data_IF_175744689080
#
_entry.id   IF_175744689080
#
_cell.length_a   1.000
_cell.length_b   1.000
_cell.length_c   1.000
_cell.angle_alpha   90.00
_cell.angle_beta   90.00
_cell.angle_gamma   90.00
#
_symmetry.space_group_name_H-M   'P 1'
#
loop_
_entity.id
_entity.type
_entity.pdbx_description
1 polymer ?
#
# COMPACT_ATOMS: atom_id res chain seq x y z
N UNK A 1 37.12 -60.02 35.13
CA UNK A 1 37.02 -59.02 34.93
C UNK A 1 37.78 -58.54 33.90
N UNK A 2 37.18 -57.87 32.51
CA UNK A 2 37.98 -58.01 31.34
C UNK A 2 37.43 -58.73 30.43
N UNK A 3 36.74 -58.71 29.30
CA UNK A 3 36.66 -58.60 27.81
C UNK A 3 36.55 -60.50 27.50
N UNK A 4 35.47 -59.78 26.22
CA UNK A 4 35.71 -61.27 25.31
C UNK A 4 34.75 -61.45 24.48
N UNK A 5 34.17 -60.81 23.74
CA UNK A 5 33.48 -60.76 22.46
C UNK A 5 33.45 -62.50 21.87
N UNK A 6 32.21 -63.06 21.63
CA UNK A 6 32.57 -63.95 20.03
C UNK A 6 31.29 -63.44 19.05
N UNK A 7 30.97 -62.63 18.79
CA UNK A 7 29.60 -62.53 17.01
C UNK A 7 29.35 -63.92 16.94
N UNK A 8 27.89 -64.57 16.67
CA UNK A 8 28.20 -65.39 14.90
C UNK A 8 27.03 -64.19 14.80
N UNK A 9 27.15 -64.38 13.51
CA UNK A 9 26.60 -63.54 12.43
C UNK A 9 25.06 -63.96 11.86
N UNK A 10 23.88 -62.93 11.54
CA UNK A 10 22.80 -63.25 10.70
C UNK A 10 22.53 -62.26 9.97
N UNK A 11 23.04 -62.61 8.98
CA UNK A 11 22.43 -62.11 7.92
C UNK A 11 20.99 -61.87 7.19
N UNK A 12 20.41 -60.84 6.71
CA UNK A 12 19.09 -60.84 6.01
C UNK A 12 19.07 -59.64 5.52
N UNK A 13 18.59 -59.54 4.42
CA UNK A 13 18.72 -57.91 3.18
C UNK A 13 18.01 -59.03 2.14
N UNK A 14 17.05 -58.82 1.86
CA UNK A 14 16.56 -58.19 1.11
C UNK A 14 14.39 -58.84 0.73
N UNK A 15 13.23 -58.58 0.22
CA UNK A 15 13.07 -57.41 -0.09
C UNK A 15 11.49 -57.61 0.38
N UNK A 16 10.33 -56.34 0.01
CA UNK A 16 10.25 -55.00 -0.43
C UNK A 16 9.14 -54.02 -0.39
N UNK A 17 9.22 -52.62 -0.68
CA UNK A 17 8.09 -51.76 -0.67
C UNK A 17 7.12 -51.93 -0.51
N UNK A 18 6.63 -50.90 0.28
CA UNK A 18 5.03 -49.62 -0.90
C UNK A 18 3.94 -50.01 0.07
N UNK A 19 3.94 -48.61 1.36
CA UNK A 19 3.12 -48.50 1.78
C UNK A 19 3.61 -47.41 2.68
N UNK A 20 2.69 -46.41 2.79
CA UNK A 20 1.86 -44.75 3.58
C UNK A 20 3.23 -43.80 3.45
N UNK A 21 2.82 -43.06 3.14
CA UNK A 21 3.03 -41.75 3.05
C UNK A 21 2.61 -40.63 1.73
N UNK A 22 1.10 -40.03 2.04
CA UNK A 22 0.95 -38.96 1.71
C UNK A 22 1.70 -37.79 1.83
N UNK A 23 2.91 -37.36 1.25
CA UNK A 23 3.49 -36.27 1.20
C UNK A 23 2.71 -34.99 0.50
N UNK A 24 2.10 -34.28 1.18
CA UNK A 24 1.64 -33.07 1.07
C UNK A 24 2.94 -32.52 0.07
N UNK A 25 2.03 -31.98 -1.27
CA UNK A 25 2.79 -31.21 -2.45
C UNK A 25 2.96 -29.84 -1.88
N UNK A 26 4.22 -29.53 -1.11
CA UNK A 26 4.68 -28.11 -0.70
C UNK A 26 5.31 -27.71 -1.50
N UNK A 27 4.72 -26.74 -2.79
CA UNK A 27 5.15 -26.55 -3.96
C UNK A 27 6.22 -25.94 -3.75
N UNK A 28 7.30 -26.08 -5.05
CA UNK A 28 8.99 -25.92 -4.88
C UNK A 28 8.49 -24.03 -4.83
N UNK A 29 9.49 -23.48 -4.03
CA UNK A 29 9.28 -21.93 -3.76
C UNK A 29 10.76 -21.85 -4.88
N UNK A 30 10.24 -20.76 -5.73
CA UNK A 30 11.08 -20.53 -6.99
C UNK A 30 12.64 -19.93 -6.60
N UNK A 31 13.37 -20.46 -6.66
CA UNK A 31 14.92 -20.00 -6.24
C UNK A 31 15.59 -18.71 -7.17
N UNK A 32 15.25 -17.49 -6.73
CA UNK A 32 15.05 -16.78 -7.58
C UNK A 32 14.92 -14.77 -7.22
N UNK A 33 15.27 -14.76 -5.71
CA UNK A 33 16.07 -13.40 -4.90
C UNK A 33 15.18 -12.79 -4.77
N UNK A 34 15.17 -12.66 -2.75
CA UNK A 34 14.79 -11.72 -2.00
C UNK A 34 13.17 -12.54 -1.92
N UNK A 35 12.55 -12.50 -0.55
CA UNK A 35 11.66 -12.25 0.02
C UNK A 35 10.51 -11.56 -0.25
N UNK A 36 9.40 -11.95 0.32
CA UNK A 36 7.91 -10.99 0.56
C UNK A 36 8.59 -9.36 0.40
N UNK A 37 8.52 -8.43 -0.42
CA UNK A 37 8.80 -6.82 -0.51
C UNK A 37 7.42 -6.23 -0.25
N UNK A 38 7.76 -4.90 0.06
CA UNK A 38 7.32 -3.62 -0.32
C UNK A 38 7.60 -2.99 -0.68
N UNK A 39 7.24 -1.52 -1.48
CA UNK A 39 7.48 -0.01 -1.73
C UNK A 39 7.66 0.70 -0.68
N UNK A 40 8.55 1.70 -0.78
CA UNK A 40 9.51 2.93 0.19
C UNK A 40 9.45 4.26 -1.18
N UNK A 41 8.66 4.76 -0.27
CA UNK A 41 8.72 6.24 -1.17
C UNK A 41 9.43 7.04 -0.29
N UNK A 42 9.87 8.16 -0.53
CA UNK A 42 10.87 9.75 0.06
C UNK A 42 10.30 10.70 -0.72
N UNK A 43 9.25 11.58 -0.66
CA UNK A 43 9.43 12.67 -1.14
C UNK A 43 8.98 13.96 -0.48
N UNK A 44 9.08 15.40 -1.15
CA UNK A 44 8.80 16.44 -1.02
C UNK A 44 7.68 17.30 -1.38
N UNK A 45 7.32 18.20 -0.44
CA UNK A 45 6.61 18.92 -1.15
C UNK A 45 5.16 18.35 -1.58
N UNK A 46 4.68 17.26 -1.25
CA UNK A 46 3.38 16.38 -1.58
C UNK A 46 3.55 15.63 -3.49
N UNK A 47 4.72 15.40 -2.76
CA UNK A 47 5.55 14.37 -3.64
C UNK A 47 5.84 14.86 -5.33
N UNK A 48 5.68 16.15 -5.21
CA UNK A 48 6.67 16.85 -6.40
C UNK A 48 8.03 16.43 -6.90
N UNK A 49 8.76 16.19 -5.75
CA UNK A 49 10.13 16.08 -5.91
C UNK A 49 10.20 15.01 -5.11
N UNK A 50 10.81 13.42 -5.80
CA UNK A 50 11.17 12.48 -5.36
C UNK A 50 12.34 12.19 -4.89
N UNK A 51 12.50 11.72 -3.56
CA UNK A 51 14.34 11.73 -3.23
C UNK A 51 14.58 10.29 -2.96
N UNK A 52 13.74 9.08 -2.62
CA UNK A 52 13.58 7.49 -2.93
C UNK A 52 12.49 6.77 -3.02
N UNK A 53 12.65 5.97 -4.01
CA UNK A 53 11.76 5.19 -4.73
C UNK A 53 12.35 3.78 -4.89
N UNK A 54 12.45 2.97 -3.88
CA UNK A 54 12.85 1.77 -3.80
C UNK A 54 12.02 0.62 -3.29
N UNK A 55 12.47 -0.07 -3.60
CA UNK A 55 12.04 -1.41 -3.09
C UNK A 55 12.65 -2.08 -1.44
N UNK A 56 11.82 -2.39 -0.82
CA UNK A 56 12.03 -2.88 1.06
C UNK A 56 11.58 -4.40 1.20
N UNK A 57 12.47 -5.09 1.95
CA UNK A 57 12.11 -6.86 2.63
C UNK A 57 10.56 -6.05 3.68
N UNK A 58 9.56 -6.62 3.03
CA UNK A 58 8.49 -6.64 3.87
C UNK A 58 8.80 -8.00 5.47
N UNK A 59 8.21 -7.23 6.52
CA UNK A 59 8.69 -7.73 7.65
C UNK A 59 8.67 -6.84 8.82
N UNK A 60 9.91 -5.66 8.09
CA UNK A 60 10.01 -4.41 8.55
C UNK A 60 9.22 -3.55 9.18
N UNK A 61 9.29 -2.55 10.28
CA UNK A 61 8.82 -1.55 10.50
C UNK A 61 8.35 -0.28 9.89
N UNK A 62 8.01 0.84 9.74
CA UNK A 62 8.04 1.70 8.67
C UNK A 62 9.59 2.13 8.84
N UNK A 63 9.99 2.71 10.09
CA UNK A 63 11.26 3.08 10.17
C UNK A 63 12.36 2.83 9.95
N UNK A 64 12.61 0.98 10.13
CA UNK A 64 13.30 0.60 9.44
C UNK A 64 13.60 0.11 8.16
N UNK A 65 12.37 0.30 7.29
CA UNK A 65 12.52 0.23 6.26
C UNK A 65 12.89 1.27 5.41
N UNK A 66 12.66 2.63 5.94
CA UNK A 66 12.91 3.85 5.42
C UNK A 66 15.04 4.06 5.75
N UNK A 67 15.40 3.16 6.73
CA UNK A 67 16.55 2.96 7.37
C UNK A 67 17.42 2.03 6.41
N UNK A 68 16.95 1.35 5.40
CA UNK A 68 17.42 0.94 4.43
C UNK A 68 17.92 1.72 3.37
N UNK A 69 17.69 2.92 2.79
CA UNK A 69 17.61 3.29 1.69
C UNK A 69 17.71 4.93 2.10
N UNK A 70 17.60 5.52 2.91
CA UNK A 70 18.08 6.97 4.05
C UNK A 70 19.11 7.28 5.53
N UNK A 71 19.12 7.99 5.21
CA UNK A 71 19.76 8.29 6.78
C UNK A 71 18.66 9.14 7.54
N UNK A 72 18.09 8.17 8.82
CA UNK A 72 16.91 8.91 9.56
C UNK A 72 17.63 8.91 10.90
N UNK A 73 17.22 10.19 11.66
CA UNK A 73 17.22 10.66 12.68
C UNK A 73 15.95 10.66 13.62
N UNK A 74 16.05 9.71 14.72
CA UNK A 74 14.59 9.92 15.31
C UNK A 74 14.61 10.65 16.64
N UNK A 75 13.31 10.38 17.25
CA UNK A 75 13.32 10.72 19.00
C UNK A 75 12.01 9.86 19.58
N UNK A 76 11.95 10.50 20.91
CA UNK A 76 11.23 9.67 21.84
C UNK A 76 11.53 8.17 21.54
N UNK A 77 13.06 8.03 21.73
CA UNK A 77 13.03 6.38 21.44
C UNK A 77 13.12 5.24 20.41
N UNK A 78 13.08 6.39 18.98
CA UNK A 78 12.88 5.63 18.18
C UNK A 78 11.82 5.43 17.54
N UNK A 79 10.94 6.19 17.78
CA UNK A 79 9.03 6.21 17.39
C UNK A 79 9.12 7.18 16.74
N UNK A 80 9.54 8.31 16.17
CA UNK A 80 8.90 9.69 15.19
C UNK A 80 10.12 9.59 14.67
N UNK A 81 10.31 10.35 13.64
CA UNK A 81 11.23 10.57 12.01
C UNK A 81 11.37 12.09 13.13
N UNK A 82 12.08 12.61 12.94
CA UNK A 82 13.18 13.76 12.73
C UNK A 82 13.59 14.62 11.89
N UNK A 83 14.29 13.45 11.06
CA UNK A 83 15.13 14.08 10.01
C UNK A 83 15.69 12.72 9.00
N UNK A 84 15.19 13.45 8.09
CA UNK A 84 15.08 12.22 6.84
C UNK A 84 16.35 12.67 5.83
N UNK A 85 17.57 12.76 5.76
CA UNK A 85 18.68 13.07 4.22
C UNK A 85 19.21 14.57 5.38
N UNK A 86 19.18 14.55 6.16
CA UNK A 86 19.48 16.02 6.89
C UNK A 86 18.14 17.26 7.18
N UNK A 87 17.03 16.34 6.61
CA UNK A 87 16.49 17.64 6.41
C UNK A 87 15.02 17.25 7.83
N UNK A 88 15.07 18.41 8.74
CA UNK A 88 14.19 18.66 9.79
C UNK A 88 13.12 19.29 9.86
N UNK A 89 11.85 19.04 9.86
CA UNK A 89 10.70 19.32 10.60
C UNK A 89 11.36 20.97 11.35
N UNK A 90 9.98 21.52 11.07
CA UNK A 90 10.33 23.11 11.96
C UNK A 90 8.92 23.53 12.19
N UNK A 91 8.67 24.63 13.13
CA UNK A 91 7.92 25.13 13.37
C UNK A 91 7.79 26.67 12.58
N UNK A 92 8.88 27.29 12.23
CA UNK A 92 8.98 28.44 11.73
C UNK A 92 8.61 28.29 10.48
N UNK A 93 8.85 27.00 9.51
CA UNK A 93 8.18 27.18 8.09
C UNK A 93 7.47 26.37 8.20
N UNK A 94 6.43 25.77 9.32
CA UNK A 94 5.38 24.75 9.14
C UNK A 94 5.47 23.48 8.43
N UNK A 95 6.34 23.10 8.10
CA UNK A 95 7.01 21.83 7.99
C UNK A 95 7.47 20.66 8.73
N UNK A 96 6.82 19.20 7.95
CA UNK A 96 6.83 17.91 9.34
C UNK A 96 7.32 17.21 8.00
N UNK A 97 7.74 15.86 8.46
CA UNK A 97 7.65 14.64 8.00
C UNK A 97 5.91 13.84 8.46
N UNK A 98 5.45 13.49 7.19
CA UNK A 98 4.46 12.69 7.36
C UNK A 98 4.33 11.46 6.52
N UNK A 99 3.71 10.24 7.32
CA UNK A 99 3.89 9.18 6.33
C UNK A 99 2.72 8.81 5.97
N UNK A 100 2.46 7.98 4.99
CA UNK A 100 1.38 6.87 4.58
C UNK A 100 1.28 6.02 4.44
N UNK A 101 1.17 5.19 5.01
CA UNK A 101 0.92 3.32 4.91
C UNK A 101 -0.42 3.25 3.69
N UNK A 102 0.33 2.30 2.26
CA UNK A 102 -1.34 2.17 1.12
C UNK A 102 -2.30 3.43 1.43
N UNK A 103 -1.51 4.49 1.17
CA UNK A 103 -2.10 6.01 0.94
C UNK A 103 -3.20 6.43 2.08
N UNK A 104 -2.95 6.10 3.37
CA UNK A 104 -3.56 6.54 4.28
C UNK A 104 -2.83 7.24 5.61
N UNK A 105 -2.63 8.34 5.93
CA UNK A 105 -1.74 9.43 6.71
C UNK A 105 -2.07 8.32 8.02
N UNK A 106 -0.89 7.82 8.89
CA UNK A 106 -0.54 7.32 9.95
C UNK A 106 -1.00 7.98 10.85
N UNK A 107 -1.40 7.63 11.78
CA UNK A 107 -1.63 7.86 13.14
C UNK A 107 -0.97 7.42 14.07
N UNK A 108 0.32 6.90 14.39
CA UNK A 108 0.87 5.44 15.11
C UNK A 108 2.52 6.46 14.70
N UNK A 109 3.06 5.95 15.50
CA UNK A 109 4.29 6.38 15.04
C UNK A 109 4.98 5.12 14.50
N UNK A 110 6.20 5.13 13.31
CA UNK A 110 6.72 4.66 12.25
C UNK A 110 7.00 3.00 12.51
N UNK A 111 7.80 3.14 14.15
CA UNK A 111 7.83 2.10 14.49
C UNK A 111 6.50 0.78 14.99
N UNK A 112 5.39 1.61 15.50
CA UNK A 112 4.24 0.54 15.43
C UNK A 112 3.64 0.06 14.48
N UNK A 113 4.34 -0.09 13.29
CA UNK A 113 3.14 -0.59 11.72
C UNK A 113 4.18 -1.50 11.19
N UNK A 114 3.91 -2.57 11.44
CA UNK A 114 4.70 -3.73 10.05
C UNK A 114 4.17 -3.37 8.85
N UNK A 115 5.18 -3.23 8.03
CA UNK A 115 5.30 -3.44 6.55
C UNK A 115 5.14 -4.44 5.71
N UNK A 116 4.03 -4.74 5.25
CA UNK A 116 3.51 -5.97 4.33
C UNK A 116 3.81 -6.19 3.27
N UNK A 117 4.13 -7.34 2.69
CA UNK A 117 4.02 -7.67 1.39
C UNK A 117 2.58 -7.03 0.23
N UNK A 118 3.33 -6.05 -0.79
CA UNK A 118 3.01 -5.28 -1.16
C UNK A 118 2.60 -4.19 -0.70
N UNK A 119 2.64 -3.95 0.10
CA UNK A 119 2.34 -2.45 1.33
C UNK A 119 3.70 -1.28 -0.02
N UNK A 120 2.89 -0.33 0.39
CA UNK A 120 3.52 1.14 -0.02
C UNK A 120 3.81 1.67 1.47
N UNK A 121 5.03 2.05 1.43
CA UNK A 121 5.16 3.28 3.00
C UNK A 121 5.56 4.47 1.88
N UNK A 122 4.93 5.51 2.32
CA UNK A 122 5.47 6.61 1.56
C UNK A 122 5.84 8.12 3.00
N UNK A 123 6.43 8.44 2.90
CA UNK A 123 7.51 9.25 3.87
C UNK A 123 6.81 10.86 2.63
N UNK A 124 6.76 11.78 3.57
CA UNK A 124 6.51 13.60 2.25
C UNK A 124 6.83 13.96 3.10
N UNK A 125 7.81 15.11 3.06
CA UNK A 125 7.94 16.49 3.64
C UNK A 125 7.34 17.83 3.04
N UNK A 126 6.59 18.11 3.85
CA UNK A 126 5.25 18.82 3.41
C UNK A 126 4.92 20.06 4.35
N UNK A 127 4.54 21.33 3.77
CA UNK A 127 4.01 22.05 4.32
C UNK A 127 2.48 21.74 5.38
N UNK A 128 2.58 22.12 6.18
CA UNK A 128 1.20 22.23 6.95
C UNK A 128 0.22 23.47 7.39
N UNK A 129 1.23 24.50 6.23
CA UNK A 129 0.83 25.62 6.77
C UNK A 129 -0.66 26.12 6.21
N UNK A 130 -1.26 25.43 5.49
CA UNK A 130 -2.77 25.16 4.52
C UNK A 130 -4.15 24.23 4.89
N UNK A 131 -2.98 23.21 5.12
CA UNK A 131 -3.78 21.91 5.68
C UNK A 131 -2.92 21.02 6.57
N UNK A 132 -3.21 21.09 7.75
CA UNK A 132 -2.85 20.35 8.53
C UNK A 132 -2.97 18.88 8.56
N UNK A 133 -3.84 18.09 8.18
CA UNK A 133 -4.11 17.17 8.29
C UNK A 133 -4.45 16.18 6.91
N UNK A 134 -3.98 15.34 6.09
CA UNK A 134 -4.36 14.68 4.99
C UNK A 134 -4.51 13.59 4.77
N UNK A 135 -5.71 13.22 5.66
CA UNK A 135 -6.19 11.59 6.05
C UNK A 135 -5.73 10.44 5.06
N UNK A 136 -6.13 10.61 3.73
CA UNK A 136 -5.92 9.78 1.78
C UNK A 136 -5.39 10.28 1.39
N UNK A 137 -4.64 10.13 0.47
CA UNK A 137 -3.83 10.35 -0.44
C UNK A 137 -4.48 9.45 -1.95
N UNK A 138 -4.60 9.94 -3.54
CA UNK A 138 -3.92 9.07 -4.27
C UNK A 138 -3.41 8.05 -4.83
N UNK A 139 -1.91 8.81 -4.23
CA UNK A 139 -0.85 8.16 -5.05
C UNK A 139 -0.51 6.82 -4.56
N UNK A 140 -1.17 5.84 -3.83
CA UNK A 140 -1.10 4.57 -3.14
C UNK A 140 -1.78 3.71 -3.87
N UNK A 141 -2.89 4.32 -4.75
CA UNK A 141 -4.37 3.63 -5.81
C UNK A 141 -3.28 2.63 -6.33
N UNK A 142 -4.27 1.12 -5.73
CA UNK A 142 -5.28 0.89 -5.47
C UNK A 142 -4.72 0.07 -4.00
N UNK A 143 -3.41 0.42 -3.38
CA UNK A 143 -3.16 -0.06 -2.16
C UNK A 143 -4.23 0.30 -1.65
N UNK A 144 -4.74 1.54 -1.29
CA UNK A 144 -5.55 1.31 0.47
C UNK A 144 -7.25 0.33 0.15
N UNK A 145 -7.23 0.08 -0.86
CA UNK A 145 -8.33 -1.05 -0.89
C UNK A 145 -7.53 -2.80 -1.13
N UNK A 146 -6.62 -2.92 -1.62
CA UNK A 146 -6.20 -4.06 -1.77
C UNK A 146 -5.37 -4.98 -0.38
N UNK A 147 -4.81 -3.74 0.31
CA UNK A 147 -4.02 -4.04 1.62
C UNK A 147 -4.39 -3.39 2.94
N UNK A 148 -4.94 -2.28 2.58
CA UNK A 148 -5.39 -1.75 3.79
C UNK A 148 -4.83 -0.81 4.70
N UNK A 149 -4.90 -0.67 5.58
CA UNK A 149 -3.99 -0.30 6.83
C UNK A 149 -3.94 -1.07 8.27
N UNK A 150 -2.53 -1.51 8.01
CA UNK A 150 -1.68 -2.42 9.01
C UNK A 150 -2.39 -4.20 8.79
N UNK A 151 -2.53 -4.39 7.38
CA UNK A 151 -3.46 -5.97 7.11
C UNK A 151 -4.79 -5.66 7.03
N UNK A 152 -5.68 -4.55 7.54
CA UNK A 152 -6.57 -4.75 8.16
C UNK A 152 -7.60 -4.15 6.56
N UNK A 153 -8.29 -4.95 5.80
CA UNK A 153 -8.83 -4.02 4.69
C UNK A 153 -10.45 -3.93 5.23
N UNK A 154 -10.89 -2.80 4.46
CA UNK A 154 -12.32 -2.86 4.48
C UNK A 154 -13.30 -3.07 3.71
N UNK A 155 -14.72 -3.16 3.23
CA UNK A 155 -15.75 -3.53 2.47
C UNK A 155 -15.31 -2.05 1.44
N UNK A 156 -15.23 -2.27 0.31
CA UNK A 156 -15.49 -1.22 -0.97
C UNK A 156 -16.57 -1.47 -1.39
N UNK A 157 -17.24 0.17 -2.10
CA UNK A 157 -18.31 0.06 -3.09
C UNK A 157 -17.50 1.20 -3.95
N UNK A 158 -17.82 0.81 -5.37
CA UNK A 158 -17.95 2.00 -6.08
C UNK A 158 -19.51 2.12 -6.50
N UNK A 159 -19.98 3.08 -6.66
CA UNK A 159 -21.00 4.35 -6.75
C UNK A 159 -21.14 5.14 -8.11
N UNK A 160 -21.99 5.37 -8.87
CA UNK A 160 -21.75 6.20 -10.53
C UNK A 160 -22.80 6.35 -10.95
N UNK A 161 -23.29 7.02 -11.70
CA UNK A 161 -24.35 6.99 -13.16
C UNK A 161 -24.78 5.93 -13.60
N UNK A 162 -25.24 5.58 -14.22
CA UNK A 162 -25.72 4.02 -14.34
C UNK A 162 -25.47 4.11 -16.34
N UNK A 163 -24.65 5.31 -16.56
CA UNK A 163 -24.41 5.27 -17.87
C UNK A 163 -22.78 4.54 -17.72
N UNK A 164 -22.61 4.78 -16.02
CA UNK A 164 -20.74 4.44 -15.88
C UNK A 164 -21.05 3.06 -15.00
N UNK A 165 -21.61 1.87 -15.37
CA UNK A 165 -22.05 0.65 -14.59
C UNK A 165 -20.89 -0.18 -15.02
N UNK A 166 -20.46 -0.41 -16.04
CA UNK A 166 -19.45 -0.99 -16.75
C UNK A 166 -18.32 -0.96 -15.73
N UNK A 167 -17.90 0.42 -16.24
CA UNK A 167 -16.74 1.62 -15.56
C UNK A 167 -16.38 1.14 -13.83
N UNK A 168 -17.80 1.60 -12.83
CA UNK A 168 -18.09 0.93 -11.92
C UNK A 168 -17.61 -0.48 -11.35
N UNK A 169 -18.38 -1.23 -12.26
CA UNK A 169 -18.07 -2.83 -12.38
C UNK A 169 -16.37 -3.38 -12.21
N UNK A 170 -16.01 -3.01 -13.63
CA UNK A 170 -14.09 -2.84 -13.56
C UNK A 170 -13.38 -2.62 -12.31
N UNK A 171 -13.67 -1.43 -12.03
CA UNK A 171 -12.83 -0.78 -10.94
C UNK A 171 -13.24 -1.27 -9.34
N UNK A 172 -14.76 -1.92 -8.79
CA UNK A 172 -14.76 -2.77 -8.27
C UNK A 172 -13.89 -3.70 -8.10
N UNK A 173 -13.99 -4.51 -9.20
CA UNK A 173 -13.21 -5.84 -9.23
C UNK A 173 -12.00 -5.80 -9.45
N UNK A 174 -11.07 -4.78 -9.92
CA UNK A 174 -9.59 -4.53 -9.86
C UNK A 174 -9.29 -3.92 -8.23
N UNK A 175 -10.13 -3.11 -7.44
CA UNK A 175 -9.76 -3.11 -6.22
C UNK A 175 -9.73 -3.95 -5.12
N UNK A 176 -9.83 -4.98 -5.33
CA UNK A 176 -10.16 -6.44 -4.93
C UNK A 176 -10.31 -6.85 -3.62
N UNK A 177 -10.88 -5.98 -3.14
CA UNK A 177 -11.48 -5.88 -1.48
C UNK A 177 -12.73 -6.61 -0.98
N UNK A 178 -12.98 -6.98 0.31
CA UNK A 178 -14.75 -7.34 0.80
C UNK A 178 -15.77 -6.42 0.00
N UNK A 179 -16.70 -6.60 -1.01
CA UNK A 179 -17.54 -5.76 -0.93
C UNK A 179 -18.98 -5.79 0.26
N UNK A 180 -18.89 -4.01 0.00
CA UNK A 180 -20.09 -3.60 1.34
C UNK A 180 -20.98 -2.58 0.94
N UNK A 181 -22.33 -2.20 1.35
CA UNK A 181 -22.58 -1.09 1.05
C UNK A 181 -23.52 -0.51 2.39
N UNK A 182 -22.91 0.82 2.37
CA UNK A 182 -23.72 1.89 3.07
C UNK A 182 -23.33 1.62 4.66
N UNK A 183 -22.01 0.80 4.71
CA UNK A 183 -21.58 0.24 6.35
C UNK A 183 -20.55 1.89 6.79
N UNK A 184 -20.56 1.77 8.01
CA UNK A 184 -19.46 2.53 9.05
C UNK A 184 -18.63 2.10 8.64
N UNK A 185 -16.94 2.56 8.00
CA UNK A 185 -15.73 1.99 8.13
C UNK A 185 -15.82 0.90 6.75
N UNK A 186 -16.34 1.46 5.40
CA UNK A 186 -16.39 1.37 4.20
C UNK A 186 -15.13 2.05 3.49
N UNK A 187 -14.59 1.75 2.34
CA UNK A 187 -13.51 2.82 1.30
C UNK A 187 -14.81 2.76 -0.04
N UNK A 188 -15.31 3.64 0.05
CA UNK A 188 -16.00 4.47 -1.05
C UNK A 188 -15.26 4.62 -2.19
N UNK A 189 -15.40 4.15 -4.07
CA UNK A 189 -15.34 5.53 -4.92
C UNK A 189 -16.42 5.42 -5.67
N UNK A 190 -16.61 6.97 -5.40
CA UNK A 190 -17.24 7.84 -6.45
C UNK A 190 -17.12 8.40 -7.69
N UNK A 191 -17.98 7.84 -8.82
CA UNK A 191 -17.86 8.48 -9.83
C UNK A 191 -18.85 9.41 -9.88
N UNK A 192 -18.72 10.91 -9.89
CA UNK A 192 -19.88 11.97 -10.11
C UNK A 192 -19.11 12.56 -11.57
N UNK A 193 -20.43 12.78 -12.00
CA UNK A 193 -20.50 13.42 -13.33
C UNK A 193 -20.27 15.12 -13.01
N UNK A 194 -19.09 15.64 -14.19
CA UNK A 194 -19.12 17.24 -14.10
C UNK A 194 -18.51 17.53 -15.39
N UNK A 195 -17.99 19.32 -15.52
CA UNK A 195 -18.63 19.51 -16.92
C UNK A 195 -17.09 19.32 -17.86
N UNK A 196 -16.06 19.34 -17.25
CA UNK A 196 -14.56 18.81 -17.62
C UNK A 196 -13.80 18.06 -17.53
N UNK A 197 -13.19 17.32 -18.42
CA UNK A 197 -11.28 16.58 -17.29
C UNK A 197 -12.03 15.33 -16.31
N UNK A 198 -11.30 15.20 -15.88
CA UNK A 198 -11.61 14.31 -14.53
C UNK A 198 -10.36 14.91 -13.19
N UNK A 199 -11.45 14.65 -12.18
CA UNK A 199 -10.19 14.64 -10.91
C UNK A 199 -10.69 13.28 -10.13
N UNK A 200 -9.54 12.78 -9.54
CA UNK A 200 -9.26 12.19 -8.51
C UNK A 200 -8.81 12.21 -7.12
N UNK A 201 -10.03 12.59 -6.25
CA UNK A 201 -9.43 12.83 -4.89
C UNK A 201 -9.72 12.00 -3.89
N UNK A 202 -8.90 12.43 -2.73
CA UNK A 202 -9.59 11.33 -1.45
C UNK A 202 -9.86 11.81 -0.37
N UNK A 203 -11.00 11.64 0.67
CA UNK A 203 -11.25 11.92 2.11
C UNK A 203 -11.38 10.97 2.83
N UNK A 204 -11.01 11.81 3.90
CA UNK A 204 -11.60 11.21 5.28
C UNK A 204 -12.46 12.02 5.96
N UNK A 205 -13.48 11.26 6.95
CA UNK A 205 -14.34 12.12 7.89
C UNK A 205 -13.80 12.21 8.99
N UNK A 206 -13.95 13.04 9.94
CA UNK A 206 -12.69 13.19 11.18
C UNK A 206 -13.26 12.07 11.83
N UNK A 207 -14.26 11.14 12.16
CA UNK A 207 -13.67 10.26 12.74
C UNK A 207 -13.57 9.21 12.72
N UNK A 208 -12.16 8.03 13.62
CA UNK A 208 -11.67 7.60 12.49
C UNK A 208 -12.18 6.05 12.26
N UNK A 209 -13.43 6.10 12.06
CA UNK A 209 -14.45 5.12 11.94
C UNK A 209 -15.01 5.77 10.36
N UNK A 210 -15.13 7.10 10.13
CA UNK A 210 -15.56 7.48 8.82
C UNK A 210 -14.82 6.50 7.48
N UNK A 211 -16.03 6.25 6.60
CA UNK A 211 -15.39 6.04 5.39
C UNK A 211 -14.63 6.75 4.71
N UNK A 212 -13.84 6.08 4.62
CA UNK A 212 -12.51 6.67 3.09
C UNK A 212 -12.94 6.82 2.34
N UNK A 213 -13.45 7.78 1.49
CA UNK A 213 -14.13 8.22 0.04
C UNK A 213 -12.88 9.02 -1.11
N UNK A 214 -12.91 7.96 -1.50
CA UNK A 214 -12.10 8.55 -3.22
C UNK A 214 -13.45 9.13 -4.10
N UNK A 215 -13.46 10.19 -4.65
CA UNK A 215 -14.10 11.16 -5.76
C UNK A 215 -13.42 10.86 -7.19
N UNK A 216 -13.80 10.42 -8.08
CA UNK A 216 -13.51 10.52 -9.48
C UNK A 216 -14.65 11.15 -9.83
N UNK A 217 -14.72 12.91 -10.48
CA UNK A 217 -15.30 13.69 -10.75
C UNK A 217 -15.13 14.74 -11.85
N UNK A 218 -15.96 14.52 -13.22
CA UNK A 218 -15.64 15.02 -14.33
C UNK A 218 -16.57 14.40 -15.39
N UNK A 219 -16.25 15.37 -16.33
CA UNK A 219 -17.16 14.94 -17.99
C UNK A 219 -17.17 13.12 -18.30
N UNK A 220 -17.67 12.74 -18.69
CA UNK A 220 -18.48 11.74 -19.05
C UNK A 220 -17.00 10.92 -19.51
N UNK A 221 -16.74 11.53 -21.15
CA UNK A 221 -15.86 11.28 -21.81
C UNK A 221 -14.63 10.93 -20.67
N UNK A 222 -13.71 11.98 -19.72
CA UNK A 222 -12.82 11.60 -18.76
C UNK A 222 -12.79 10.65 -17.93
N UNK A 223 -14.45 10.37 -17.61
CA UNK A 223 -14.45 9.51 -16.99
C UNK A 223 -14.37 8.31 -17.17
N UNK A 224 -14.60 7.72 -18.45
CA UNK A 224 -14.70 6.65 -18.76
C UNK A 224 -13.22 6.32 -19.16
N UNK A 225 -12.53 7.85 -19.87
CA UNK A 225 -11.01 6.99 -19.69
C UNK A 225 -10.18 7.11 -18.88
N UNK A 226 -10.33 8.01 -17.53
CA UNK A 226 -9.89 7.85 -16.36
C UNK A 226 -10.10 6.45 -15.52
N UNK A 227 -11.43 5.93 -15.86
CA UNK A 227 -11.78 4.45 -15.27
C UNK A 227 -10.79 3.70 -15.86
N UNK A 228 -10.85 3.28 -16.93
CA UNK A 228 -9.62 2.66 -17.69
C UNK A 228 -8.07 2.69 -17.56
N UNK A 229 -7.77 4.00 -17.39
CA UNK A 229 -6.48 4.98 -16.71
C UNK A 229 -5.91 3.88 -15.96
N UNK A 230 -6.32 4.58 -14.70
CA UNK A 230 -6.20 3.71 -13.30
C UNK A 230 -6.40 2.39 -13.02
N UNK A 231 -6.67 1.66 -13.90
CA UNK A 231 -7.52 0.16 -13.68
C UNK A 231 -5.91 -0.28 -14.42
N UNK A 232 -5.76 0.20 -15.76
CA UNK A 232 -4.57 -0.19 -16.60
C UNK A 232 -3.24 -0.09 -16.18
N UNK A 233 -3.25 1.18 -15.92
CA UNK A 233 -1.95 1.74 -15.31
C UNK A 233 -1.81 2.87 -13.78
N UNK A 234 -2.52 1.67 -12.86
CA UNK A 234 -2.16 2.58 -11.53
C UNK A 234 -1.24 3.40 -11.10
N UNK A 235 0.12 3.22 -11.72
CA UNK A 235 1.50 3.60 -11.71
C UNK A 235 1.43 5.49 -11.56
N UNK A 236 0.30 5.52 -12.64
CA UNK A 236 0.37 6.90 -13.56
C UNK A 236 -0.19 7.76 -11.59
N UNK A 237 -1.08 7.44 -11.12
CA UNK A 237 -1.32 8.40 -9.70
C UNK A 237 0.31 8.73 -8.72
N UNK A 238 1.31 7.75 -8.82
CA UNK A 238 2.23 7.70 -7.81
C UNK A 238 2.81 9.11 -7.25
N UNK A 239 2.83 9.35 -5.98
CA UNK A 239 3.24 10.40 -5.73
C UNK A 239 2.25 11.89 -5.79
N UNK A 240 0.97 11.36 -6.11
CA UNK A 240 -0.11 12.16 -6.21
C UNK A 240 -0.96 12.17 -5.05
N UNK A 241 -1.41 13.37 -4.14
CA UNK A 241 -1.85 13.69 -3.37
C UNK A 241 -3.47 13.83 -4.05
N UNK A 242 -3.72 14.56 -4.92
CA UNK A 242 -4.86 14.04 -5.93
C UNK A 242 -4.49 14.34 -7.05
N UNK A 243 -4.98 13.72 -8.54
CA UNK A 243 -4.70 13.63 -9.59
C UNK A 243 -6.15 13.97 -10.82
N UNK A 244 -5.61 15.33 -12.13
CA UNK A 244 -6.36 15.50 -12.81
C UNK A 244 -6.08 15.18 -13.80
N UNK A 245 -7.10 14.99 -15.09
CA UNK A 245 -6.82 14.44 -15.62
C UNK A 245 -7.44 15.20 -17.44
N UNK A 246 -7.09 14.81 -18.25
CA UNK A 246 -7.59 15.39 -19.38
C UNK A 246 -8.67 14.29 -20.18
N UNK A 247 -9.92 14.81 -21.58
CA UNK A 247 -10.91 14.15 -21.90
C UNK A 247 -10.39 12.44 -22.37
N UNK A 248 -9.04 12.48 -22.35
CA UNK A 248 -8.54 11.36 -22.58
C UNK A 248 -8.01 10.49 -21.77
N UNK A 249 -8.54 10.74 -20.21
CA UNK A 249 -7.31 10.28 -19.25
C UNK A 249 -6.29 9.92 -19.01
N UNK A 250 -5.43 11.42 -19.52
CA UNK A 250 -4.27 11.29 -19.35
C UNK A 250 -3.82 12.12 -17.93
N UNK A 251 -2.77 12.23 -17.15
CA UNK A 251 -2.53 13.30 -16.27
C UNK A 251 -2.15 14.41 -16.56
N UNK A 252 -2.90 15.74 -15.84
CA UNK A 252 -2.58 17.04 -16.17
C UNK A 252 -2.07 17.15 -14.80
N UNK A 253 -0.26 18.26 -15.47
CA UNK A 253 0.39 18.55 -13.89
C UNK A 253 -0.25 20.31 -13.39
#
# INVERSE_FOLDING_TARGET
>A
MRSGIVTVCLALVLAACGGGGESGEAGRADAGGHGPTAQLWVTHDRGEKVVVDATVPAGLNAIQALEQHADVETRYGGRFVQAIEGVEGGLERRQDWFYFLNGIEADLGGAEVTVRAGDVVWWDFRSWRDELRQPVVVGAFPEPFLHGWDGKRRPAEVRGPPELEEQAGALLEFLGGPRGQGEPNLFELRIEPGAEGATLTARRGARNDSPVVFTLAGSMAALEATAEAVTTSPELLRFHYEASFDDEGRIRE
#
